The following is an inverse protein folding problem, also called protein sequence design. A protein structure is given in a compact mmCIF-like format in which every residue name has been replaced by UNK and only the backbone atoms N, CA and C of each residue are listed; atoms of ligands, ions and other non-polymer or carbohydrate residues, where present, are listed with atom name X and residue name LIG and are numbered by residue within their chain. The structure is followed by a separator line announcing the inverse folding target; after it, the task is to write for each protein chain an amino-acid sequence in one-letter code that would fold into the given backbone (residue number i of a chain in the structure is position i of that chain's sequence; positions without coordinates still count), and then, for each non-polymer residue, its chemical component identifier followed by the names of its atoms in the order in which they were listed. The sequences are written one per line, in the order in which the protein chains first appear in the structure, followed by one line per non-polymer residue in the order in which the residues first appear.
data_IF_723301838417
#
_entry.id   IF_723301838417
#
_cell.length_a   1.000
_cell.length_b   1.000
_cell.length_c   1.000
_cell.angle_alpha   90.00
_cell.angle_beta   90.00
_cell.angle_gamma   90.00
#
_symmetry.space_group_name_H-M   'P 1'
#
loop_
_entity.id
_entity.type
_entity.pdbx_description
1 polymer ?
#
# COMPACT_ATOMS: atom_id res chain seq x y z
N UNK A 1 -22.29 -0.89 0.94
CA UNK A 1 -20.99 -0.37 0.37
C UNK A 1 -19.99 -0.96 0.95
N UNK A 2 -19.67 -1.51 -0.75
CA UNK A 2 -18.71 -2.94 -0.97
C UNK A 2 -17.31 -2.04 -1.31
N UNK A 3 -15.76 -2.35 -0.60
CA UNK A 3 -14.95 -2.32 -1.30
C UNK A 3 -13.81 -3.24 -0.94
N UNK A 4 -14.36 -4.60 -1.20
CA UNK A 4 -13.90 -6.14 -1.35
C UNK A 4 -12.63 -5.84 -2.84
N UNK A 5 -14.36 -5.87 -3.81
CA UNK A 5 -13.53 -6.39 -5.06
C UNK A 5 -13.22 -4.74 -5.76
N UNK A 6 -11.91 -4.82 -6.38
CA UNK A 6 -11.56 -3.40 -7.26
C UNK A 6 -11.53 -2.50 -5.87
N UNK A 7 -11.22 -2.37 -4.73
CA UNK A 7 -10.69 -1.29 -3.96
C UNK A 7 -9.46 -1.16 -3.86
N UNK A 8 -8.41 -2.33 -3.32
CA UNK A 8 -7.07 -2.56 -2.92
C UNK A 8 -6.22 -2.24 -4.45
N UNK A 9 -7.21 -3.19 -5.72
CA UNK A 9 -6.31 -3.85 -6.64
C UNK A 9 -6.21 -2.10 -7.68
N UNK A 10 -6.78 -1.33 -7.44
CA UNK A 10 -7.00 0.02 -7.89
C UNK A 10 -6.74 1.31 -6.75
N UNK A 11 -5.94 0.89 -5.78
CA UNK A 11 -4.93 1.74 -4.97
C UNK A 11 -3.97 2.13 -5.41
N UNK A 12 -3.46 3.35 -5.53
CA UNK A 12 -2.02 4.30 -6.02
C UNK A 12 -1.23 5.07 -4.70
N UNK A 13 -0.44 5.50 -5.54
CA UNK A 13 0.29 6.51 -4.50
C UNK A 13 0.57 8.09 -4.71
N UNK A 14 -1.24 7.99 -5.36
CA UNK A 14 -1.21 9.54 -5.78
C UNK A 14 -1.47 10.31 -4.51
N UNK A 15 -1.22 11.46 -4.66
CA UNK A 15 -0.54 12.32 -3.35
C UNK A 15 0.22 11.85 -2.44
N UNK A 16 1.76 11.28 -3.19
CA UNK A 16 2.36 10.77 -2.59
C UNK A 16 2.35 9.99 -1.41
N UNK A 17 1.12 9.03 -1.26
CA UNK A 17 0.66 8.35 -0.07
C UNK A 17 0.82 7.05 -0.23
N UNK A 18 1.14 6.09 0.83
CA UNK A 18 1.32 4.90 1.30
C UNK A 18 0.48 4.41 1.04
N UNK A 19 0.38 3.20 0.18
CA UNK A 19 -1.26 2.51 0.35
C UNK A 19 -1.38 1.53 1.61
N UNK A 20 -2.37 1.38 1.81
CA UNK A 20 -2.92 0.81 2.76
C UNK A 20 -2.45 -0.56 3.44
N UNK A 21 -2.15 -1.17 4.98
CA UNK A 21 -2.64 -2.37 4.94
C UNK A 21 -4.08 -3.21 4.65
N UNK A 22 -3.90 -4.17 4.62
CA UNK A 22 -5.15 -4.94 4.22
C UNK A 22 -5.01 -6.28 5.40
N UNK A 23 -6.17 -6.14 6.30
CA UNK A 23 -6.65 -7.09 7.17
C UNK A 23 -7.37 -8.15 6.63
N UNK A 24 -7.12 -9.45 7.12
CA UNK A 24 -7.85 -10.48 7.03
C UNK A 24 -8.66 -10.46 8.40
N UNK A 25 -9.80 -11.30 8.29
CA UNK A 25 -10.38 -11.45 9.70
C UNK A 25 -10.97 -12.69 9.59
N UNK A 26 -10.71 -13.68 10.56
CA UNK A 26 -11.77 -15.13 10.67
C UNK A 26 -12.17 -15.54 11.70
N UNK A 27 -13.47 -15.30 11.89
CA UNK A 27 -13.96 -15.42 13.56
C UNK A 27 -13.77 -14.64 14.57
N UNK A 28 -12.90 -14.43 15.42
CA UNK A 28 -12.67 -13.48 16.43
C UNK A 28 -10.84 -13.33 16.44
N UNK A 29 -10.08 -14.00 15.56
CA UNK A 29 -9.26 -13.74 14.88
C UNK A 29 -8.99 -12.72 13.69
N UNK A 30 -7.66 -12.00 13.46
CA UNK A 30 -6.91 -11.53 12.74
C UNK A 30 -5.97 -11.69 12.10
N UNK A 31 -5.40 -11.14 10.90
CA UNK A 31 -4.07 -11.25 10.62
C UNK A 31 -3.69 -10.05 9.79
N UNK A 32 -2.93 -9.11 9.50
CA UNK A 32 -2.41 -8.19 8.70
C UNK A 32 -1.53 -9.45 6.91
N UNK A 33 -2.60 -9.77 6.28
CA UNK A 33 -2.23 -10.09 4.52
C UNK A 33 -1.75 -9.30 3.65
N UNK A 34 -1.51 -7.93 3.92
CA UNK A 34 -0.78 -6.78 3.36
C UNK A 34 -0.39 -6.10 4.09
N UNK A 35 1.27 -5.76 3.78
CA UNK A 35 1.49 -4.38 5.07
C UNK A 35 1.27 -2.95 4.07
N UNK A 36 1.29 -1.96 5.20
CA UNK A 36 1.18 -0.60 4.44
C UNK A 36 2.74 -0.48 4.06
N UNK A 37 2.64 0.47 2.91
CA UNK A 37 3.55 0.73 2.18
C UNK A 37 4.36 2.11 2.93
N UNK A 38 5.59 1.92 3.40
CA UNK A 38 6.31 3.19 4.03
C UNK A 38 7.08 4.40 3.19
N UNK A 39 7.45 5.18 3.96
CA UNK A 39 7.87 6.64 2.64
C UNK A 39 9.16 6.31 1.47
N UNK A 40 9.80 5.21 2.15
CA UNK A 40 11.20 4.71 1.45
C UNK A 40 10.40 3.63 0.47
N UNK A 41 8.84 2.95 0.61
CA UNK A 41 8.66 2.31 -0.27
C UNK A 41 8.48 3.33 -1.35
N UNK A 42 7.89 4.27 -1.77
CA UNK A 42 7.30 5.38 -2.84
C UNK A 42 8.33 5.56 -3.58
N UNK A 43 9.65 5.89 -3.18
CA UNK A 43 10.84 6.09 -3.90
C UNK A 43 11.63 4.69 -4.34
N UNK A 44 11.17 3.71 -4.16
CA UNK A 44 12.17 1.97 -4.01
C UNK A 44 12.62 2.21 -5.43
N UNK A 45 12.43 2.91 -6.89
CA UNK A 45 12.67 2.33 -7.95
C UNK A 45 13.27 3.78 -8.55
N UNK A 46 13.44 4.50 -7.74
CA UNK A 46 13.98 6.44 -8.24
C UNK A 46 15.70 6.26 -7.57
N UNK A 47 16.27 6.90 -9.10
CA UNK A 47 17.78 7.14 -9.21
C UNK A 47 17.92 8.57 -9.26
N UNK A 48 18.21 9.32 -8.36
CA UNK A 48 19.17 11.06 -8.51
C UNK A 48 20.24 10.81 -9.33
N UNK A 49 20.43 10.93 -10.41
CA UNK A 49 21.31 11.09 -11.68
C UNK A 49 22.42 11.63 -10.78
N UNK A 50 23.97 11.34 -10.69
CA UNK A 50 25.21 11.86 -10.67
C UNK A 50 25.70 13.02 -10.96
N UNK A 51 25.01 13.64 -12.03
CA UNK A 51 25.09 15.08 -12.70
C UNK A 51 24.40 16.47 -11.98
N UNK A 52 23.37 15.77 -11.15
CA UNK A 52 22.49 16.84 -10.26
C UNK A 52 23.13 16.62 -8.92
#
# INVERSE_FOLDING_TARGET
MDAGAYGFSMASNYNSRPRPAEVMVSGDRWAVVREREHNADLIKGELVPAFL
#
